data_IF_796004383228
#
_entry.id   IF_796004383228
#
_cell.length_a   1.000
_cell.length_b   1.000
_cell.length_c   1.000
_cell.angle_alpha   90.00
_cell.angle_beta   90.00
_cell.angle_gamma   90.00
#
_symmetry.space_group_name_H-M   'P 1'
#
loop_
_entity.id
_entity.type
_entity.pdbx_description
1 polymer ?
#
# COMPACT_ATOMS: atom_id res chain seq x y z
N UNK A 1 -35.57 -42.94 -5.41
CA UNK A 1 -34.65 -41.92 -4.48
C UNK A 1 -33.67 -42.34 -4.03
N UNK A 2 -32.63 -41.47 -4.38
CA UNK A 2 -31.13 -41.08 -3.73
C UNK A 2 -30.09 -41.30 -4.29
N UNK A 3 -29.89 -40.24 -5.00
CA UNK A 3 -28.77 -40.18 -5.89
C UNK A 3 -27.91 -39.24 -4.86
N UNK A 4 -26.62 -40.20 -4.34
CA UNK A 4 -25.32 -39.16 -3.53
C UNK A 4 -24.48 -38.86 -4.52
N UNK A 5 -25.16 -37.54 -5.12
CA UNK A 5 -23.57 -36.67 -5.91
C UNK A 5 -22.79 -36.91 -4.88
N UNK A 6 -21.53 -37.27 -4.75
CA UNK A 6 -19.93 -37.24 -4.21
C UNK A 6 -19.38 -35.68 -5.47
N UNK A 7 -19.49 -34.30 -4.56
CA UNK A 7 -18.93 -33.84 -5.17
C UNK A 7 -17.29 -34.02 -4.95
N UNK A 8 -16.60 -34.06 -6.44
CA UNK A 8 -15.20 -34.34 -5.82
C UNK A 8 -14.41 -32.65 -5.65
N UNK A 9 -14.49 -32.19 -4.59
CA UNK A 9 -13.46 -30.81 -4.07
C UNK A 9 -12.30 -30.93 -5.38
N UNK A 10 -12.02 -30.58 -6.37
CA UNK A 10 -10.79 -30.15 -6.86
C UNK A 10 -9.70 -29.28 -6.38
N UNK A 11 -8.45 -29.94 -5.76
CA UNK A 11 -7.94 -29.32 -5.08
C UNK A 11 -7.39 -28.29 -6.34
N UNK A 12 -7.55 -27.16 -5.99
CA UNK A 12 -6.72 -26.00 -7.08
C UNK A 12 -5.68 -25.43 -6.18
N UNK A 13 -4.77 -26.39 -7.41
CA UNK A 13 -3.13 -25.97 -7.33
C UNK A 13 -2.90 -24.92 -7.40
N UNK A 14 -3.18 -23.58 -6.29
CA UNK A 14 -2.34 -22.12 -7.16
C UNK A 14 -0.85 -22.49 -7.08
N UNK A 15 -1.05 -22.38 -8.81
CA UNK A 15 0.08 -21.90 -9.19
C UNK A 15 0.72 -20.53 -8.82
N UNK A 16 1.30 -20.12 -7.92
CA UNK A 16 1.56 -18.83 -7.65
C UNK A 16 2.44 -18.28 -9.24
N UNK A 17 1.68 -17.34 -9.96
CA UNK A 17 1.96 -16.94 -11.01
C UNK A 17 3.25 -15.62 -10.62
N UNK A 18 4.34 -16.22 -11.11
CA UNK A 18 5.44 -15.50 -11.09
C UNK A 18 4.83 -13.93 -11.23
N UNK A 19 5.32 -13.41 -10.49
CA UNK A 19 4.51 -11.91 -11.07
C UNK A 19 6.26 -11.36 -11.90
N UNK A 20 5.15 -10.53 -12.87
CA UNK A 20 6.71 -9.77 -13.73
C UNK A 20 7.61 -9.30 -13.05
N UNK A 21 8.79 -8.64 -13.60
CA UNK A 21 9.40 -7.87 -13.08
C UNK A 21 9.00 -6.43 -12.89
N UNK A 22 8.02 -6.16 -14.12
CA UNK A 22 7.83 -4.79 -14.11
C UNK A 22 6.92 -4.59 -13.10
N UNK A 23 5.85 -5.57 -12.66
CA UNK A 23 5.35 -5.66 -11.21
C UNK A 23 5.29 -5.12 -9.89
N UNK A 24 6.73 -5.65 -10.11
CA UNK A 24 7.74 -5.80 -8.86
C UNK A 24 8.36 -4.42 -8.46
N UNK A 25 8.73 -4.01 -9.92
CA UNK A 25 8.96 -2.60 -9.75
C UNK A 25 8.19 -1.26 -9.36
N UNK A 26 7.14 -1.71 -10.29
CA UNK A 26 5.75 -0.99 -9.75
C UNK A 26 5.31 -0.92 -7.83
N UNK A 27 5.70 -2.32 -7.44
CA UNK A 27 5.37 -2.76 -5.84
C UNK A 27 6.29 -1.62 -5.16
N UNK A 28 7.49 -1.75 -5.71
CA UNK A 28 8.68 -0.71 -5.02
C UNK A 28 7.95 0.98 -4.91
N UNK A 29 8.21 1.38 -5.83
CA UNK A 29 7.81 2.71 -6.15
C UNK A 29 6.29 3.19 -5.22
N UNK A 30 5.10 1.81 -5.44
CA UNK A 30 4.43 2.43 -4.77
C UNK A 30 5.42 2.29 -3.36
N UNK A 31 5.67 1.49 -2.24
CA UNK A 31 6.38 1.48 -1.25
C UNK A 31 7.51 2.56 -0.54
N UNK A 32 7.97 3.02 -1.64
CA UNK A 32 8.83 4.58 -1.74
C UNK A 32 7.81 5.51 -1.43
N UNK A 33 6.57 5.88 -2.71
CA UNK A 33 5.38 6.68 -2.37
C UNK A 33 5.19 6.52 -1.10
N UNK A 34 4.44 5.26 -0.09
CA UNK A 34 3.68 5.21 0.94
C UNK A 34 4.24 5.68 2.19
N UNK A 35 5.93 5.56 1.71
CA UNK A 35 6.90 6.16 2.82
C UNK A 35 6.77 7.72 2.66
N UNK A 36 7.04 8.40 1.89
CA UNK A 36 6.97 9.60 2.33
C UNK A 36 5.43 10.27 1.67
N UNK A 37 4.18 9.42 1.81
CA UNK A 37 2.82 10.23 2.37
C UNK A 37 3.19 10.15 4.24
N UNK A 38 3.38 8.58 4.26
CA UNK A 38 3.42 8.53 5.71
C UNK A 38 4.15 9.87 6.50
N UNK A 39 5.87 10.19 6.16
CA UNK A 39 6.28 11.00 6.28
C UNK A 39 5.70 12.88 6.19
N UNK A 40 4.92 13.31 5.31
CA UNK A 40 3.95 14.11 4.78
C UNK A 40 3.08 14.10 6.25
N UNK A 41 1.83 13.03 6.14
CA UNK A 41 1.53 13.43 7.10
C UNK A 41 1.76 13.16 8.55
N UNK A 42 2.89 13.13 9.31
CA UNK A 42 3.23 13.16 10.61
C UNK A 42 4.02 14.37 10.59
N UNK A 43 4.55 15.00 9.68
CA UNK A 43 4.76 16.19 9.69
C UNK A 43 3.68 17.27 9.18
N UNK A 44 2.58 17.59 9.02
CA UNK A 44 1.50 18.05 8.59
C UNK A 44 0.15 17.17 8.74
N UNK A 45 -0.42 17.09 10.06
CA UNK A 45 -1.31 16.48 11.12
C UNK A 45 -2.64 16.91 9.99
N UNK A 46 -2.90 18.27 9.97
CA UNK A 46 -4.27 18.78 9.20
C UNK A 46 -4.38 18.08 7.59
N UNK A 47 -3.35 17.34 6.96
CA UNK A 47 -3.67 16.52 6.19
C UNK A 47 -4.35 15.36 5.98
N UNK A 48 -4.40 14.91 7.43
CA UNK A 48 -5.20 13.86 7.93
C UNK A 48 -6.40 13.80 7.58
N UNK A 49 -6.96 14.86 8.14
CA UNK A 49 -8.87 15.16 7.97
C UNK A 49 -9.27 14.67 6.51
N UNK A 50 -7.80 15.17 5.34
CA UNK A 50 -8.82 15.09 4.10
C UNK A 50 -8.52 13.66 3.34
N UNK A 51 -7.32 13.18 4.06
CA UNK A 51 -7.77 11.48 3.71
C UNK A 51 -8.81 10.84 4.83
N UNK A 52 -9.26 11.26 5.76
CA UNK A 52 -10.21 10.51 6.47
C UNK A 52 -11.56 10.93 5.61
N UNK A 53 -11.87 12.08 5.06
CA UNK A 53 -13.00 12.10 4.39
C UNK A 53 -12.70 11.50 3.13
N UNK A 54 -11.91 11.20 1.99
CA UNK A 54 -11.56 10.72 0.67
C UNK A 54 -11.80 9.03 1.48
N UNK A 55 -11.64 8.49 2.51
CA UNK A 55 -11.99 6.93 2.94
C UNK A 55 -13.27 7.00 3.25
N UNK A 56 -13.61 7.84 3.98
CA UNK A 56 -15.40 7.90 4.18
C UNK A 56 -16.27 8.09 2.92
N UNK A 57 -15.38 9.11 2.18
CA UNK A 57 -16.59 9.05 0.51
C UNK A 57 -16.21 7.65 -0.24
N UNK A 58 -15.04 7.41 -0.16
CA UNK A 58 -15.18 5.84 -0.78
C UNK A 58 -15.54 4.75 -0.54
N UNK A 59 -15.72 4.74 1.01
CA UNK A 59 -16.99 3.77 1.94
C UNK A 59 -17.71 3.87 1.16
N UNK A 60 -18.61 5.54 1.53
CA UNK A 60 -20.34 5.47 1.27
C UNK A 60 -20.45 5.61 -0.38
N UNK A 61 -19.84 5.66 -1.30
CA UNK A 61 -20.27 5.84 -2.76
C UNK A 61 -19.74 3.98 -3.33
N UNK A 62 -19.56 3.14 -2.60
CA UNK A 62 -19.07 1.74 -2.60
C UNK A 62 -17.81 1.35 -3.56
N UNK A 63 -16.91 2.23 -3.78
CA UNK A 63 -15.93 2.20 -4.26
C UNK A 63 -14.76 1.39 -3.47
N UNK A 64 -14.69 1.55 -2.37
CA UNK A 64 -14.20 0.73 -1.31
C UNK A 64 -14.90 -0.33 -0.32
N UNK A 65 -14.26 -1.86 -0.45
CA UNK A 65 -15.28 -2.24 0.80
C UNK A 65 -14.72 -2.38 2.12
N UNK A 66 -15.30 -2.22 2.94
CA UNK A 66 -15.49 -2.04 4.29
C UNK A 66 -14.01 -2.62 5.07
N UNK A 67 -13.59 -3.67 4.69
CA UNK A 67 -12.60 -4.36 5.22
C UNK A 67 -11.40 -3.37 4.84
N UNK A 68 -11.09 -2.60 3.88
CA UNK A 68 -9.74 -2.07 3.31
C UNK A 68 -10.25 -0.94 3.80
N UNK A 69 -11.80 0.00 4.40
CA UNK A 69 -11.67 1.05 4.71
C UNK A 69 -11.12 1.08 6.10
N UNK A 70 -11.54 -0.31 7.16
CA UNK A 70 -11.17 -0.54 8.65
C UNK A 70 -9.33 -0.58 8.94
N UNK A 71 -8.96 -1.58 7.72
CA UNK A 71 -7.88 -1.34 7.80
C UNK A 71 -6.96 0.28 7.82
N UNK A 72 -7.45 1.07 6.69
CA UNK A 72 -6.48 2.18 6.46
C UNK A 72 -6.69 2.75 7.70
N UNK A 73 -8.35 2.85 8.15
CA UNK A 73 -8.68 4.07 9.47
C UNK A 73 -7.75 3.50 10.71
N UNK A 74 -7.49 2.37 10.96
CA UNK A 74 -6.55 1.72 11.51
C UNK A 74 -5.14 2.14 11.49
N UNK A 75 -4.46 2.24 10.78
CA UNK A 75 -3.48 2.74 9.99
C UNK A 75 -3.36 4.23 10.64
N UNK A 76 -3.99 4.79 10.39
CA UNK A 76 -4.15 6.59 10.49
C UNK A 76 -4.16 6.24 11.58
N UNK A 77 -4.64 5.38 13.08
CA UNK A 77 -5.11 5.68 14.38
C UNK A 77 -2.76 5.35 15.23
N UNK A 78 -2.37 4.56 14.15
CA UNK A 78 -1.16 4.41 14.47
C UNK A 78 -0.27 5.67 14.70
N UNK A 79 -0.71 7.10 14.06
CA UNK A 79 0.05 8.14 13.31
C UNK A 79 1.11 8.77 14.76
N UNK A 80 0.66 8.67 15.64
CA UNK A 80 1.18 9.00 17.24
C UNK A 80 2.23 8.31 17.23
N UNK A 81 3.30 7.48 16.98
CA UNK A 81 3.91 6.46 16.96
C UNK A 81 4.65 6.79 15.19
N UNK A 82 5.30 7.06 14.59
CA UNK A 82 5.78 7.55 13.58
C UNK A 82 6.38 6.43 13.30
N UNK A 83 7.42 5.89 13.85
CA UNK A 83 8.01 4.65 13.34
C UNK A 83 7.08 3.38 13.30
N UNK A 84 6.23 3.25 13.72
CA UNK A 84 4.84 2.51 13.73
C UNK A 84 4.30 2.39 12.31
N UNK A 85 3.47 3.87 12.37
CA UNK A 85 2.15 4.42 11.69
C UNK A 85 3.26 4.07 10.17
N UNK A 86 5.17 4.80 9.73
CA UNK A 86 5.79 4.39 8.73
C UNK A 86 5.73 2.65 8.30
N UNK A 87 5.91 2.04 9.08
CA UNK A 87 5.95 0.25 9.14
C UNK A 87 4.55 0.07 8.72
N UNK A 88 3.40 0.35 9.35
CA UNK A 88 2.09 -0.09 8.84
C UNK A 88 2.06 0.46 7.50
N UNK A 89 2.65 1.56 6.57
CA UNK A 89 2.40 1.97 5.59
C UNK A 89 3.04 1.61 4.32
N UNK A 90 3.93 0.52 4.95
CA UNK A 90 5.31 0.12 4.35
C UNK A 90 5.35 -1.08 4.30
N UNK A 91 4.51 -2.18 4.87
CA UNK A 91 4.54 -3.41 5.05
C UNK A 91 4.51 -4.22 3.51
N UNK A 92 5.30 -5.16 3.94
CA UNK A 92 5.59 -5.77 2.74
C UNK A 92 4.86 -7.18 2.81
N UNK A 93 3.54 -6.99 2.97
CA UNK A 93 2.61 -8.14 2.61
C UNK A 93 1.53 -8.35 1.76
N UNK A 94 1.26 -9.26 0.75
CA UNK A 94 0.50 -9.34 -0.45
C UNK A 94 -0.74 -9.02 0.10
N UNK A 95 -0.95 -8.82 1.29
CA UNK A 95 -2.41 -7.70 1.41
C UNK A 95 -2.24 -6.74 1.37
N UNK A 96 -1.22 -5.90 1.63
CA UNK A 96 -0.68 -4.50 1.51
C UNK A 96 -0.54 -4.06 0.28
N UNK A 97 0.31 -4.31 -0.29
CA UNK A 97 0.53 -4.68 -1.92
C UNK A 97 -0.72 -4.64 -2.09
N UNK A 98 -1.89 -4.96 -1.97
CA UNK A 98 -2.80 -4.97 -3.22
C UNK A 98 -3.82 -3.69 -2.41
N UNK A 99 -3.68 -3.41 -1.38
CA UNK A 99 -4.36 -2.06 -0.95
C UNK A 99 -3.54 -0.80 -1.34
N UNK A 100 -2.56 -0.97 -1.56
CA UNK A 100 -1.68 0.33 -1.99
C UNK A 100 -1.76 0.77 -3.24
N UNK A 101 -2.42 -0.56 -4.17
CA UNK A 101 -2.42 0.05 -5.72
C UNK A 101 -3.74 0.23 -6.02
N UNK A 102 -4.51 0.22 -4.40
CA UNK A 102 -6.06 1.28 -4.69
C UNK A 102 -6.50 1.98 -3.71
N UNK A 103 -4.95 2.87 -3.14
CA UNK A 103 -4.78 3.76 -2.30
C UNK A 103 -6.06 5.04 -2.27
N UNK A 104 -6.29 5.57 -1.02
CA UNK A 104 -7.10 6.63 -0.64
C UNK A 104 -6.18 7.50 -0.63
N UNK A 105 -4.96 7.81 -0.36
CA UNK A 105 -3.89 8.76 -0.05
C UNK A 105 -3.51 9.76 -1.30
N UNK A 106 -4.75 9.83 -2.38
CA UNK A 106 -4.25 10.30 -3.70
C UNK A 106 -4.20 11.90 -3.18
N UNK A 107 -3.37 12.87 -4.16
CA UNK A 107 -3.51 13.94 -3.89
C UNK A 107 -2.80 14.80 -2.46
N UNK A 108 -1.85 13.61 -1.46
CA UNK A 108 -1.05 13.90 -0.15
C UNK A 108 0.17 14.62 -0.85
N UNK A 109 0.95 13.45 -1.79
CA UNK A 109 1.93 14.40 -2.03
C UNK A 109 1.43 15.26 -3.55
N UNK A 110 1.92 16.38 -3.93
CA UNK A 110 1.75 17.02 -5.00
C UNK A 110 3.04 16.22 -6.04
N UNK A 111 3.33 16.39 -7.71
CA UNK A 111 3.53 15.68 -8.44
C UNK A 111 5.33 15.89 -8.06
N UNK A 112 5.70 17.02 -7.86
CA UNK A 112 7.03 17.35 -7.48
C UNK A 112 7.58 16.49 -6.28
N UNK A 113 6.79 16.38 -4.85
CA UNK A 113 7.44 15.33 -4.44
C UNK A 113 7.13 14.05 -4.27
N UNK A 114 6.34 13.47 -5.15
CA UNK A 114 6.11 12.29 -5.87
C UNK A 114 7.77 11.57 -6.84
N UNK A 115 8.15 12.84 -7.18
CA UNK A 115 9.31 12.69 -8.11
C UNK A 115 10.50 12.68 -6.92
N UNK A 116 10.23 13.54 -6.24
CA UNK A 116 11.45 13.80 -5.95
C UNK A 116 11.75 12.33 -4.74
N UNK A 117 10.85 11.93 -4.20
CA UNK A 117 10.60 10.57 -3.39
C UNK A 117 11.20 9.58 -4.19
N UNK A 118 10.68 9.58 -5.33
CA UNK A 118 11.10 8.37 -6.09
C UNK A 118 12.76 8.42 -6.97
N UNK A 119 13.00 9.48 -6.89
CA UNK A 119 14.50 9.93 -7.30
C UNK A 119 15.73 9.97 -5.95
N UNK A 120 15.25 10.20 -5.14
CA UNK A 120 15.97 9.67 -3.34
C UNK A 120 16.34 8.35 -3.39
N UNK A 121 15.25 7.30 -3.14
CA UNK A 121 15.45 6.18 -3.46
C UNK A 121 16.41 5.38 -4.29
N UNK A 122 15.65 6.19 -5.53
CA UNK A 122 16.77 5.67 -6.98
C UNK A 122 18.17 6.02 -6.60
N UNK A 123 19.16 7.21 -5.93
CA UNK A 123 20.35 7.23 -5.70
C UNK A 123 20.56 6.79 -4.43
N UNK A 124 20.01 6.28 -3.48
CA UNK A 124 20.34 5.54 -1.81
C UNK A 124 20.69 4.11 -2.35
N UNK A 125 20.04 3.73 -3.44
CA UNK A 125 20.43 2.62 -4.03
C UNK A 125 21.64 2.16 -4.88
N UNK A 126 22.30 3.21 -5.04
CA UNK A 126 23.27 3.41 -5.88
C UNK A 126 24.42 3.37 -5.14
N UNK A 127 24.80 4.39 -3.97
CA UNK A 127 25.53 4.77 -2.87
C UNK A 127 25.91 3.45 -2.33
N UNK A 128 24.64 2.45 -2.37
CA UNK A 128 24.93 0.88 -2.02
C UNK A 128 25.85 0.25 -2.45
N UNK A 129 26.38 0.26 -4.03
CA UNK A 129 26.75 -0.15 -4.94
C UNK A 129 28.75 0.04 -4.53
N UNK A 130 29.07 0.87 -3.75
CA UNK A 130 30.36 1.88 -4.06
C UNK A 130 30.86 0.95 -2.95
N UNK A 131 30.60 0.07 -2.54
CA UNK A 131 30.90 -1.06 -1.16
C UNK A 131 31.72 -2.62 -2.02
N UNK A 132 31.49 -2.46 -3.04
CA UNK A 132 31.62 -3.82 -3.64
C UNK A 132 33.03 -3.66 -5.06
N UNK A 133 33.98 -2.55 -4.55
CA UNK A 133 35.44 -2.63 -5.33
C UNK A 133 36.35 -2.41 -4.35
#
# INVERSE_FOLDING_TARGET
MGSLFRQQKRKRTYAVKKTGIKDENIDRQIIVIHRAIAEKLIAHPILVDQVKSRLEEKRDNGSMGYGHYITWQSILELRENATTFIEAMTEDSQKMRRMRRSTPFTGILTEEERVNALKQDAFASVDSIDVLF
#
